data_IF_563657643130
#
_entry.id   IF_563657643130
#
_cell.length_a   1.000
_cell.length_b   1.000
_cell.length_c   1.000
_cell.angle_alpha   90.00
_cell.angle_beta   90.00
_cell.angle_gamma   90.00
#
_symmetry.space_group_name_H-M   'P 1'
#
loop_
_entity.id
_entity.type
_entity.pdbx_description
1 polymer ?
#
# COMPACT_ATOMS: atom_id res chain seq x y z
N UNK A 1 11.32 -10.73 10.44
CA UNK A 1 10.40 -11.91 9.72
C UNK A 1 8.47 -12.75 10.00
N UNK A 2 8.40 -12.90 9.26
CA UNK A 2 6.97 -13.32 9.09
C UNK A 2 7.35 -14.90 9.63
N UNK A 3 6.14 -15.34 10.50
CA UNK A 3 6.45 -16.51 11.51
C UNK A 3 4.60 -16.75 10.90
N UNK A 4 3.52 -15.90 10.38
CA UNK A 4 2.42 -16.18 10.73
C UNK A 4 1.72 -16.35 8.99
N UNK A 5 2.03 -16.64 8.17
CA UNK A 5 1.73 -17.01 6.83
C UNK A 5 0.08 -16.71 6.45
N UNK A 6 -0.51 -17.12 7.32
CA UNK A 6 -1.88 -16.92 6.92
C UNK A 6 -2.63 -15.22 7.37
N UNK A 7 -1.79 -14.98 8.04
CA UNK A 7 -2.37 -13.67 8.29
C UNK A 7 -1.75 -12.73 7.31
N UNK A 8 -0.57 -13.30 6.98
CA UNK A 8 0.20 -12.42 5.49
C UNK A 8 -0.73 -12.37 4.27
N UNK A 9 -1.44 -13.78 4.20
CA UNK A 9 -2.36 -13.90 3.05
C UNK A 9 -3.60 -12.48 3.26
N UNK A 10 -4.20 -12.70 4.76
CA UNK A 10 -5.13 -11.75 5.17
C UNK A 10 -5.33 -10.72 4.70
N UNK A 11 -3.78 -10.07 4.85
CA UNK A 11 -3.06 -8.79 4.55
C UNK A 11 -3.05 -8.39 3.36
N UNK A 12 -2.34 -9.24 2.41
CA UNK A 12 -2.24 -9.85 0.75
C UNK A 12 -4.01 -9.30 0.17
N UNK A 13 -5.31 -9.80 0.73
CA UNK A 13 -6.33 -9.95 0.45
C UNK A 13 -6.92 -8.56 0.74
N UNK A 14 -6.67 -7.97 1.65
CA UNK A 14 -6.89 -6.53 2.31
C UNK A 14 -6.43 -5.21 1.34
N UNK A 15 -4.96 -5.36 1.22
CA UNK A 15 -4.72 -4.56 0.15
C UNK A 15 -4.74 -4.09 -1.42
N UNK A 16 -5.13 -6.01 -1.38
CA UNK A 16 -5.28 -5.90 -3.52
C UNK A 16 -6.28 -5.34 -3.87
N UNK A 17 -5.96 -4.74 -4.62
CA UNK A 17 -6.45 -4.41 -5.74
C UNK A 17 -7.01 -4.99 -7.22
N UNK A 18 -6.39 -6.35 -6.98
CA UNK A 18 -7.60 -7.35 -7.99
C UNK A 18 -8.77 -7.87 -7.56
N UNK A 19 -9.81 -7.76 -8.52
CA UNK A 19 -11.15 -8.33 -7.87
C UNK A 19 -11.46 -9.86 -7.53
N UNK A 20 -10.95 -10.55 -8.34
CA UNK A 20 -10.91 -12.43 -8.04
C UNK A 20 -10.36 -12.51 -6.40
N UNK A 21 -9.19 -11.95 -6.14
CA UNK A 21 -8.27 -12.33 -4.87
C UNK A 21 -9.32 -11.65 -4.12
N UNK A 22 -9.36 -10.23 -3.90
CA UNK A 22 -10.51 -9.43 -2.48
C UNK A 22 -11.57 -9.84 -2.36
N UNK A 23 -12.20 -10.52 -3.83
CA UNK A 23 -13.82 -10.81 -3.74
C UNK A 23 -13.93 -12.42 -2.75
N UNK A 24 -12.40 -13.28 -3.01
CA UNK A 24 -11.94 -14.47 -2.73
C UNK A 24 -12.13 -15.36 -3.61
N UNK A 25 -12.65 -14.97 -5.21
CA UNK A 25 -12.53 -15.71 -5.64
C UNK A 25 -11.66 -16.65 -6.41
N UNK A 26 -10.81 -15.85 -6.27
CA UNK A 26 -9.17 -16.81 -6.55
C UNK A 26 -8.25 -16.37 -5.13
N UNK A 27 -7.46 -17.98 -4.98
CA UNK A 27 -6.95 -17.70 -3.69
C UNK A 27 -5.64 -16.72 -3.88
N UNK A 28 -5.03 -16.24 -2.98
CA UNK A 28 -3.71 -15.41 -3.12
C UNK A 28 -2.56 -16.94 -2.48
N UNK A 29 -1.94 -17.22 -3.67
CA UNK A 29 -0.73 -17.79 -3.20
C UNK A 29 0.99 -16.87 -2.98
N UNK A 30 1.64 -17.67 -2.72
CA UNK A 30 3.08 -17.23 -2.65
C UNK A 30 3.85 -17.11 -3.71
N UNK A 31 2.90 -16.80 -5.40
CA UNK A 31 3.78 -16.47 -6.44
C UNK A 31 2.99 -15.05 -6.43
N UNK A 32 1.88 -14.64 -5.51
CA UNK A 32 1.59 -13.59 -5.97
C UNK A 32 2.18 -12.16 -5.07
N UNK A 33 2.28 -10.83 -6.14
CA UNK A 33 3.07 -9.94 -5.51
C UNK A 33 2.62 -8.87 -4.29
N UNK A 34 1.51 -9.23 -4.04
CA UNK A 34 0.88 -9.28 -2.40
C UNK A 34 1.51 -9.92 -1.22
N UNK A 35 1.77 -11.32 -1.67
CA UNK A 35 2.86 -12.37 -0.92
C UNK A 35 4.54 -11.27 -0.78
N UNK A 36 5.11 -12.11 -1.95
CA UNK A 36 5.96 -11.90 -2.17
C UNK A 36 7.33 -10.19 -1.91
N UNK A 37 6.22 -9.26 -2.37
CA UNK A 37 6.41 -7.99 -2.15
C UNK A 37 6.81 -7.36 -0.64
N UNK A 38 5.46 -8.20 0.38
CA UNK A 38 5.76 -7.94 1.43
C UNK A 38 6.22 -8.48 3.01
N UNK A 39 6.51 -10.23 2.57
CA UNK A 39 6.64 -10.91 3.22
C UNK A 39 8.32 -10.96 3.82
N UNK A 40 9.38 -10.36 3.11
CA UNK A 40 10.41 -10.03 3.29
C UNK A 40 10.52 -8.72 3.88
N UNK A 41 9.96 -8.10 3.91
CA UNK A 41 9.95 -6.34 4.39
C UNK A 41 9.33 -6.11 6.06
N UNK A 42 7.70 -7.09 6.19
CA UNK A 42 7.34 -6.96 7.24
C UNK A 42 7.85 -7.93 8.09
N UNK A 43 6.92 -7.75 9.53
CA UNK A 43 7.02 -8.08 10.19
C UNK A 43 5.71 -8.78 11.09
N UNK A 44 5.56 -10.00 11.91
CA UNK A 44 4.15 -10.06 12.48
C UNK A 44 3.35 -9.18 13.29
N UNK A 45 3.93 -8.05 14.14
CA UNK A 45 3.56 -7.32 14.23
C UNK A 45 2.97 -6.24 13.62
N UNK A 46 3.99 -6.19 12.74
CA UNK A 46 3.11 -4.86 11.68
C UNK A 46 1.82 -5.80 10.78
N UNK A 47 2.09 -7.02 10.27
CA UNK A 47 0.88 -7.26 10.03
C UNK A 47 -0.11 -7.03 11.11
N UNK A 48 -0.46 -7.47 12.29
CA UNK A 48 -1.55 -6.96 13.20
C UNK A 48 -1.86 -6.00 12.90
N UNK A 49 -0.73 -4.92 12.99
CA UNK A 49 -1.20 -3.72 13.10
C UNK A 49 -2.01 -3.21 11.98
N UNK A 50 -1.26 -3.53 10.41
CA UNK A 50 -2.29 -3.07 9.31
C UNK A 50 -3.28 -4.47 9.08
N UNK A 51 -3.20 -5.01 9.75
CA UNK A 51 -5.02 -5.87 9.78
C UNK A 51 -5.68 -5.28 10.53
N UNK A 52 -5.85 -4.48 11.74
CA UNK A 52 -6.44 -4.12 12.52
C UNK A 52 -6.99 -2.60 12.11
N UNK A 53 -5.76 -1.55 11.42
CA UNK A 53 -6.33 -0.28 10.94
C UNK A 53 -7.31 -0.56 9.68
N UNK A 54 -8.32 -0.25 9.70
CA UNK A 54 -9.34 0.40 8.35
C UNK A 54 -8.42 0.72 6.92
N UNK A 55 -9.22 0.23 6.13
CA UNK A 55 -7.77 0.50 4.52
C UNK A 55 -8.64 1.64 3.89
N UNK A 56 -7.64 2.52 3.46
CA UNK A 56 -8.32 4.17 3.22
C UNK A 56 -9.00 5.33 4.09
N UNK A 57 -8.68 4.51 5.64
CA UNK A 57 -9.24 6.06 6.68
C UNK A 57 -7.95 6.55 7.62
N UNK A 58 -7.81 7.47 7.07
CA UNK A 58 -6.74 8.12 8.03
C UNK A 58 -6.98 7.84 9.51
N UNK A 59 -5.34 7.25 10.61
CA UNK A 59 -6.51 7.43 11.93
C UNK A 59 -5.20 8.04 12.79
N UNK A 60 -5.37 8.41 13.58
CA UNK A 60 -4.89 9.34 14.68
C UNK A 60 -4.17 8.15 15.57
N UNK A 61 -3.20 8.86 16.53
CA UNK A 61 -2.57 7.34 17.22
C UNK A 61 -2.86 6.44 18.35
N UNK A 62 -4.07 7.80 18.81
CA UNK A 62 -4.93 7.15 20.10
C UNK A 62 -5.98 5.70 19.17
N UNK A 63 -6.64 5.85 18.35
CA UNK A 63 -7.41 5.34 17.79
C UNK A 63 -7.16 4.16 17.18
N UNK A 64 -5.54 4.12 16.49
CA UNK A 64 -4.82 2.70 16.09
C UNK A 64 -4.15 2.15 17.74
N UNK A 65 -3.68 2.60 18.57
CA UNK A 65 -3.58 2.06 19.81
C UNK A 65 -5.18 1.49 20.27
N UNK A 66 -6.44 1.98 20.38
CA UNK A 66 -7.32 1.01 20.97
C UNK A 66 -7.76 0.23 19.61
N UNK A 67 -7.60 0.28 18.54
CA UNK A 67 -8.02 -0.87 17.62
C UNK A 67 -6.98 -1.70 17.78
N UNK A 68 -5.83 -1.55 17.93
CA UNK A 68 -4.77 -2.75 18.02
C UNK A 68 -4.36 -3.79 19.39
N UNK A 69 -4.98 -2.57 20.57
CA UNK A 69 -4.86 -2.80 21.63
C UNK A 69 -3.49 -3.07 22.44
N UNK A 70 -2.84 -2.04 21.71
CA UNK A 70 -1.51 -2.42 22.49
C UNK A 70 -1.21 -1.70 23.90
N UNK A 71 -0.57 -1.95 24.33
CA UNK A 71 0.09 -1.82 25.31
C UNK A 71 1.09 -0.62 25.75
N UNK A 72 2.09 -1.12 24.94
CA UNK A 72 3.30 -0.41 24.98
C UNK A 72 3.40 0.94 23.64
N UNK A 73 2.67 2.06 24.46
CA UNK A 73 3.04 3.47 23.52
C UNK A 73 4.34 3.63 22.76
N UNK A 74 5.32 3.36 22.89
CA UNK A 74 6.50 4.01 22.46
C UNK A 74 6.99 3.10 21.49
N UNK A 75 6.74 1.68 21.64
CA UNK A 75 6.84 0.55 20.58
C UNK A 75 5.90 0.33 19.57
N UNK A 76 4.66 0.99 20.08
CA UNK A 76 3.68 1.57 18.91
C UNK A 76 3.99 2.48 17.69
N UNK A 77 4.28 4.00 18.49
CA UNK A 77 4.96 4.77 17.86
C UNK A 77 6.11 4.07 16.85
N UNK A 78 7.29 3.71 17.43
CA UNK A 78 8.19 3.61 16.52
C UNK A 78 7.99 2.89 15.02
N UNK A 79 7.00 1.63 15.79
CA UNK A 79 6.20 0.47 14.63
C UNK A 79 5.83 1.11 13.37
N UNK A 80 5.01 2.44 13.84
CA UNK A 80 4.14 3.04 13.16
C UNK A 80 4.91 3.82 12.28
N UNK A 81 5.86 4.03 12.81
CA UNK A 81 7.30 5.23 12.05
C UNK A 81 7.81 4.16 11.04
N UNK A 82 8.29 3.10 11.43
CA UNK A 82 9.06 1.69 11.14
C UNK A 82 8.06 1.69 9.30
N UNK A 83 6.60 1.83 9.68
CA UNK A 83 5.92 1.26 8.77
C UNK A 83 5.49 2.71 7.50
N UNK A 84 5.86 3.50 8.16
CA UNK A 84 5.61 4.83 7.08
C UNK A 84 6.66 5.29 6.61
N UNK A 85 8.02 4.69 7.00
CA UNK A 85 9.08 4.57 6.24
C UNK A 85 9.45 3.54 5.48
N UNK A 86 8.97 2.48 5.41
CA UNK A 86 8.54 1.54 4.11
C UNK A 86 7.79 1.97 2.85
N UNK A 87 6.87 2.46 3.66
CA UNK A 87 5.73 2.80 2.86
C UNK A 87 4.92 2.16 2.97
N UNK A 88 4.31 1.10 3.66
CA UNK A 88 3.17 0.18 4.17
C UNK A 88 2.19 0.79 4.54
N UNK A 89 2.53 2.10 5.35
CA UNK A 89 1.59 3.28 5.68
C UNK A 89 2.17 4.56 5.12
N UNK A 90 0.61 5.41 4.56
CA UNK A 90 0.88 6.98 4.40
C UNK A 90 0.59 7.11 6.00
N UNK A 91 1.59 8.60 5.77
CA UNK A 91 1.60 9.41 6.84
C UNK A 91 1.03 10.81 6.31
N UNK A 92 -0.10 10.98 7.15
CA UNK A 92 -1.21 12.23 7.06
C UNK A 92 0.03 13.40 7.81
N UNK A 93 -0.12 14.29 7.40
CA UNK A 93 0.31 15.47 8.42
C UNK A 93 -0.49 16.65 8.24
N UNK A 94 -0.47 16.79 6.61
CA UNK A 94 -2.02 17.98 5.81
C UNK A 94 -3.27 18.00 6.34
N UNK A 95 -3.43 17.82 7.54
CA UNK A 95 -5.13 17.53 8.09
C UNK A 95 -5.22 19.17 8.53
N UNK A 96 -6.25 19.79 8.77
CA UNK A 96 -6.52 21.14 9.35
C UNK A 96 -6.21 21.46 10.64
N UNK A 97 -5.97 20.26 11.68
CA UNK A 97 -5.46 20.20 13.00
C UNK A 97 -3.90 20.04 13.21
N UNK A 98 -3.74 20.28 11.92
CA UNK A 98 -2.00 19.09 11.85
C UNK A 98 -1.51 18.18 12.99
N UNK A 99 -2.54 17.67 13.35
CA UNK A 99 -2.42 15.94 13.62
C UNK A 99 -1.77 14.98 13.22
N UNK A 100 -1.01 14.20 13.12
CA UNK A 100 -0.06 13.29 12.75
C UNK A 100 -1.34 12.04 12.82
N UNK A 101 -1.20 11.69 11.43
CA UNK A 101 -2.29 10.58 10.71
C UNK A 101 -1.40 9.70 10.49
N UNK A 102 -2.39 8.07 9.94
CA UNK A 102 -1.82 7.14 9.44
C UNK A 102 -2.54 6.52 8.70
N UNK A 103 -2.65 5.98 7.44
CA UNK A 103 -3.30 5.50 6.38
C UNK A 103 -2.76 4.03 5.96
N UNK A 104 -3.75 3.18 6.14
CA UNK A 104 -2.95 1.64 5.21
C UNK A 104 -4.00 2.39 3.80
N UNK A 105 -2.50 1.98 2.62
CA UNK A 105 -2.83 2.53 1.72
C UNK A 105 -3.76 1.41 0.74
N UNK A 106 -3.73 1.31 -0.62
CA UNK A 106 -4.03 -0.31 -1.77
C UNK A 106 -2.87 -0.05 -2.02
N UNK A 107 -2.72 -1.71 -2.64
CA UNK A 107 -1.11 -2.25 -2.61
C UNK A 107 -0.84 -1.35 -4.23
N UNK A 108 -1.56 -1.43 -5.49
CA UNK A 108 -1.33 -0.71 -6.06
C UNK A 108 -2.36 0.28 -6.76
N UNK A 109 -1.79 1.63 -6.90
CA UNK A 109 -1.08 2.20 -6.76
C UNK A 109 -0.68 2.70 -5.01
N UNK A 110 0.40 2.41 -4.14
CA UNK A 110 0.62 2.55 -3.08
C UNK A 110 1.46 1.73 -2.51
N UNK A 111 1.52 1.01 -1.59
CA UNK A 111 2.98 0.31 -0.38
C UNK A 111 3.86 -0.15 -1.93
N UNK A 112 3.24 -0.95 -2.89
CA UNK A 112 4.35 -1.43 -3.86
C UNK A 112 5.06 -0.22 -4.42
N UNK A 113 4.49 0.84 -5.07
CA UNK A 113 4.98 2.13 -5.24
C UNK A 113 6.09 2.84 -4.19
N UNK A 114 5.71 2.67 -3.00
CA UNK A 114 6.58 3.40 -1.82
C UNK A 114 7.88 2.49 -1.44
N UNK A 115 7.76 0.88 -1.67
CA UNK A 115 8.97 0.21 -1.38
C UNK A 115 10.06 0.29 -2.18
N UNK A 116 9.94 1.22 -3.65
CA UNK A 116 10.37 1.10 -4.17
C UNK A 116 10.93 2.60 -4.55
N UNK A 117 10.49 3.65 -3.69
CA UNK A 117 11.15 4.69 -3.83
C UNK A 117 11.95 5.32 -3.30
N UNK A 118 12.37 4.68 -2.06
CA UNK A 118 13.62 4.53 -1.44
C UNK A 118 14.91 3.81 -1.49
N UNK A 119 15.93 4.18 -1.88
CA UNK A 119 17.31 3.47 -2.67
C UNK A 119 17.97 2.67 -1.15
N UNK A 120 18.00 2.92 0.56
CA UNK A 120 17.89 2.24 1.29
C UNK A 120 16.94 0.78 1.55
N UNK A 121 15.63 1.38 1.04
CA UNK A 121 14.75 -0.16 0.83
C UNK A 121 14.76 -0.70 0.34
N UNK A 122 15.53 -0.35 -1.21
CA UNK A 122 15.77 -1.39 -2.17
C UNK A 122 17.05 -2.12 -1.66
N UNK A 123 17.84 -1.78 -1.34
CA UNK A 123 19.83 -1.78 -0.81
C UNK A 123 19.53 -3.39 0.49
N UNK A 124 18.44 -2.76 0.91
CA UNK A 124 17.83 -3.93 2.19
C UNK A 124 17.26 -4.97 1.47
N UNK A 125 16.31 -4.74 1.03
CA UNK A 125 15.32 -5.50 0.22
C UNK A 125 15.27 -5.54 -1.04
N UNK A 126 16.38 -5.96 -2.41
CA UNK A 126 16.80 -6.22 -3.45
C UNK A 126 15.42 -7.19 -4.24
N UNK A 127 14.52 -7.90 -3.54
CA UNK A 127 13.42 -8.30 -3.97
C UNK A 127 12.69 -7.61 -4.28
N UNK A 128 12.23 -6.48 -3.88
CA UNK A 128 11.14 -5.60 -3.79
C UNK A 128 11.81 -5.07 -5.08
N UNK A 129 12.92 -4.76 -5.45
CA UNK A 129 12.99 -4.30 -6.68
C UNK A 129 12.63 -5.17 -8.37
N UNK A 130 12.61 -6.69 -7.84
CA UNK A 130 12.22 -7.56 -8.97
C UNK A 130 10.42 -7.56 -9.09
N UNK A 131 9.69 -6.76 -8.12
CA UNK A 131 8.96 -6.65 -8.49
C UNK A 131 7.88 -6.02 -9.15
N UNK A 132 8.95 -4.64 -9.71
CA UNK A 132 8.32 -3.66 -10.70
C UNK A 132 8.47 -4.29 -11.67
N UNK A 133 10.02 -5.33 -11.77
CA UNK A 133 10.29 -5.63 -13.41
C UNK A 133 9.03 -6.96 -13.50
N UNK A 134 8.75 -8.19 -12.97
CA UNK A 134 7.52 -8.55 -12.92
C UNK A 134 6.27 -8.14 -12.93
N UNK A 135 5.90 -7.00 -12.76
CA UNK A 135 4.88 -6.08 -12.86
C UNK A 135 4.16 -5.69 -14.24
N UNK A 136 5.80 -4.56 -14.72
CA UNK A 136 6.00 -4.74 -16.01
C UNK A 136 6.11 -5.45 -17.25
N UNK A 137 5.97 -6.96 -16.91
CA UNK A 137 6.57 -8.05 -18.01
C UNK A 137 4.62 -8.85 -17.90
N UNK A 138 3.48 -8.20 -17.20
CA UNK A 138 2.57 -8.91 -17.16
C UNK A 138 1.96 -7.89 -18.01
N UNK A 139 1.16 -9.37 -19.01
CA UNK A 139 0.77 -8.68 -20.14
C UNK A 139 -0.79 -7.35 -20.14
N UNK A 140 -0.58 -5.92 -21.13
CA UNK A 140 -1.44 -5.12 -20.54
C UNK A 140 -3.15 -5.62 -20.56
N UNK A 141 -3.17 -6.66 -21.29
CA UNK A 141 -4.55 -6.71 -21.55
C UNK A 141 -5.07 -7.77 -19.71
N UNK A 142 -4.28 -8.17 -18.83
CA UNK A 142 -4.30 -8.66 -17.77
C UNK A 142 -4.47 -7.37 -16.94
N UNK A 143 -3.93 -5.83 -17.08
CA UNK A 143 -4.21 -5.10 -16.09
C UNK A 143 -5.12 -3.97 -16.86
N UNK A 144 -5.53 -4.10 -18.00
CA UNK A 144 -6.59 -3.38 -18.59
C UNK A 144 -8.13 -4.36 -18.15
N UNK A 145 -8.22 -5.77 -18.02
CA UNK A 145 -9.36 -6.79 -17.27
C UNK A 145 -10.00 -6.48 -15.90
N UNK A 146 -8.92 -4.81 -15.11
CA UNK A 146 -9.64 -4.28 -14.05
C UNK A 146 -10.01 -3.01 -14.29
N UNK A 147 -10.26 -2.41 -15.43
CA UNK A 147 -11.17 -1.49 -15.42
C UNK A 147 -12.26 -1.88 -16.22
N UNK A 148 -13.49 -1.44 -15.48
CA UNK A 148 -14.67 -2.25 -15.63
C UNK A 148 -14.80 -1.57 -16.99
N UNK A 149 -16.00 -1.41 -17.55
CA UNK A 149 -16.40 -0.94 -19.15
C UNK A 149 -17.07 0.32 -19.06
N UNK A 150 -16.03 1.02 -19.71
CA UNK A 150 -16.40 2.73 -19.28
C UNK A 150 -15.52 3.19 -18.55
N UNK A 151 -15.12 2.98 -18.28
CA UNK A 151 -13.40 3.37 -17.26
C UNK A 151 -13.94 4.57 -16.69
N UNK A 152 -14.89 4.71 -16.60
CA UNK A 152 -15.00 6.42 -15.54
C UNK A 152 -14.59 6.26 -13.93
N UNK A 153 -13.79 7.16 -13.89
CA UNK A 153 -13.90 7.24 -12.37
C UNK A 153 -11.91 6.05 -11.88
N UNK A 154 -12.48 4.93 -12.48
CA UNK A 154 -11.27 4.61 -12.09
C UNK A 154 -9.72 4.38 -12.98
N UNK A 155 -8.78 4.83 -12.67
CA UNK A 155 -7.88 5.27 -12.92
C UNK A 155 -6.97 6.56 -12.76
N UNK A 156 -5.73 6.73 -12.84
CA UNK A 156 -5.25 8.22 -12.85
C UNK A 156 -5.60 8.74 -14.39
N UNK A 157 -6.35 10.02 -13.75
CA UNK A 157 -6.82 10.78 -14.96
C UNK A 157 -5.45 11.61 -15.27
N UNK A 158 -4.18 11.16 -16.52
CA UNK A 158 -2.80 12.03 -16.76
C UNK A 158 -3.51 13.34 -17.73
N UNK A 159 -3.81 14.45 -17.38
CA UNK A 159 -4.63 15.63 -17.67
C UNK A 159 -3.24 15.77 -18.60
N UNK A 160 -3.23 16.13 -19.75
CA UNK A 160 -2.11 16.37 -20.66
C UNK A 160 -1.87 17.79 -20.20
N UNK A 161 -0.21 17.78 -20.24
CA UNK A 161 0.51 19.20 -19.71
C UNK A 161 0.87 19.99 -20.61
N UNK A 162 0.42 19.59 -22.01
CA UNK A 162 0.18 21.29 -22.94
C UNK A 162 -1.07 21.47 -22.78
N UNK A 163 -2.04 21.33 -22.62
CA UNK A 163 -3.31 22.29 -22.19
C UNK A 163 -3.70 22.99 -20.86
N UNK A 164 -2.79 22.68 -19.91
CA UNK A 164 -1.98 23.51 -18.70
C UNK A 164 -1.49 24.81 -18.87
N UNK A 165 -0.54 24.36 -19.65
CA UNK A 165 0.82 25.54 -20.42
C UNK A 165 -0.17 26.18 -21.53
N UNK A 166 -1.07 26.04 -22.10
CA UNK A 166 -1.63 26.93 -23.03
C UNK A 166 -2.67 27.63 -22.43
N UNK A 167 -3.27 26.96 -20.81
CA UNK A 167 -4.12 27.94 -20.30
C UNK A 167 -3.40 29.38 -19.61
N UNK A 168 -1.81 29.03 -18.81
CA UNK A 168 -1.11 30.06 -18.67
C UNK A 168 -0.52 31.19 -19.39
N UNK A 169 -0.37 31.26 -20.70
CA UNK A 169 0.43 32.18 -21.78
C UNK A 169 -1.08 32.84 -22.29
N UNK A 170 -2.17 32.41 -22.05
CA UNK A 170 -3.56 33.37 -22.12
C UNK A 170 -3.89 34.80 -21.45
N UNK A 171 -3.00 34.79 -19.98
CA UNK A 171 -3.67 35.24 -19.39
C UNK A 171 -2.37 36.55 -19.30
#
# INVERSE_FOLDING_TARGET
>A
MITNKENLFKLGKKLTDRIPQKLGLEPLTEADPEYWGLCNVLDDEMVEILLAMPQRKPLAFDEIKKLTKWSDEAKLEAKLKEMSELGVLEYNWENDDHHKQWLVPLFVPGSAAFLNMKSATMDKHPEVTEFFQNMTRLPLENVTAMVPPGGAGVGMHVIPVEKAIEHETQS
#
